data_IF_316845568460
#
_entry.id   IF_316845568460
#
_cell.length_a   1.000
_cell.length_b   1.000
_cell.length_c   1.000
_cell.angle_alpha   90.00
_cell.angle_beta   90.00
_cell.angle_gamma   90.00
#
_symmetry.space_group_name_H-M   'P 1'
#
loop_
_entity.id
_entity.type
_entity.pdbx_description
1 polymer ?
#
# COMPACT_ATOMS: atom_id res chain seq x y z
N UNK A 1 -12.18 26.56 -16.75
CA UNK A 1 -11.04 25.17 -16.48
C UNK A 1 -11.58 25.55 -15.09
N UNK A 2 -12.18 23.89 -14.88
CA UNK A 2 -13.12 23.44 -13.31
C UNK A 2 -11.87 22.59 -12.53
N UNK A 3 -11.02 23.34 -11.84
CA UNK A 3 -10.66 22.40 -10.93
C UNK A 3 -10.84 22.13 -9.95
N UNK A 4 -10.71 20.96 -9.88
CA UNK A 4 -10.85 20.12 -8.44
C UNK A 4 -10.34 20.31 -7.53
N UNK A 5 -10.86 20.35 -6.35
CA UNK A 5 -10.30 20.68 -4.90
C UNK A 5 -10.72 19.78 -3.79
N UNK A 6 -10.15 18.81 -2.99
CA UNK A 6 -10.70 18.35 -2.49
C UNK A 6 -10.40 18.70 -1.31
N UNK A 7 -11.16 19.04 -0.23
CA UNK A 7 -11.51 19.90 0.86
C UNK A 7 -11.76 18.59 2.38
N UNK A 8 -12.24 17.29 1.98
CA UNK A 8 -12.70 16.87 2.99
C UNK A 8 -11.84 15.45 3.76
N UNK A 9 -10.29 16.01 4.02
CA UNK A 9 -9.51 16.10 4.72
C UNK A 9 -9.92 14.88 6.50
N UNK A 10 -11.22 15.20 6.84
CA UNK A 10 -11.82 15.07 8.05
C UNK A 10 -12.24 13.45 8.08
N UNK A 11 -13.24 12.85 6.34
CA UNK A 11 -13.81 12.05 6.20
C UNK A 11 -12.22 10.64 6.08
N UNK A 12 -11.25 11.13 5.19
CA UNK A 12 -10.22 10.12 5.03
C UNK A 12 -9.04 11.25 3.97
N UNK A 13 -8.12 10.92 3.69
CA UNK A 13 -6.68 11.35 2.90
C UNK A 13 -6.45 10.64 2.02
N UNK A 14 -5.96 11.24 0.79
CA UNK A 14 -4.53 10.74 -0.15
C UNK A 14 -4.10 10.10 0.32
N UNK A 15 -3.90 8.29 -0.13
CA UNK A 15 -2.59 7.64 0.56
C UNK A 15 -1.17 8.92 -0.02
N UNK A 16 -0.24 8.93 0.79
CA UNK A 16 0.46 9.71 0.70
C UNK A 16 2.02 8.67 -0.44
N UNK A 17 2.61 9.52 -1.07
CA UNK A 17 3.15 8.42 -2.62
C UNK A 17 4.35 7.78 -1.71
N UNK A 18 4.81 7.93 -1.07
CA UNK A 18 6.05 6.94 -0.09
C UNK A 18 5.64 6.11 0.49
N UNK A 19 4.00 6.26 1.28
CA UNK A 19 3.09 4.86 1.63
C UNK A 19 3.06 4.01 0.88
N UNK A 20 2.60 4.53 -0.66
CA UNK A 20 2.24 3.56 -1.36
C UNK A 20 2.91 2.52 -1.94
N UNK A 21 4.91 3.72 -2.18
CA UNK A 21 5.81 3.12 -2.67
C UNK A 21 6.41 1.78 -1.61
N UNK A 22 6.35 2.35 -0.22
CA UNK A 22 6.70 1.06 0.50
C UNK A 22 5.51 -0.02 0.52
N UNK A 23 4.73 0.05 -0.02
CA UNK A 23 3.16 -0.88 0.46
C UNK A 23 3.37 -1.89 -1.20
N UNK A 24 3.88 -0.98 -2.22
CA UNK A 24 3.62 -2.12 -3.79
C UNK A 24 4.36 -3.05 -3.39
N UNK A 25 5.81 -3.60 -2.88
CA UNK A 25 6.31 -4.61 -2.96
C UNK A 25 5.70 -6.14 -2.38
N UNK A 26 4.94 -5.60 -1.56
CA UNK A 26 3.81 -6.84 -0.76
C UNK A 26 2.83 -6.87 -1.86
N UNK A 27 2.12 -5.80 -2.61
CA UNK A 27 1.27 -6.13 -3.64
C UNK A 27 2.02 -7.34 -5.06
N UNK A 28 3.36 -7.00 -5.20
CA UNK A 28 3.57 -7.48 -6.57
C UNK A 28 4.63 -8.95 -6.05
N UNK A 29 5.49 -8.51 -5.32
CA UNK A 29 6.58 -9.45 -5.49
C UNK A 29 6.71 -9.95 -4.08
N UNK A 30 6.64 -9.62 -2.73
CA UNK A 30 6.29 -9.83 -1.85
C UNK A 30 4.62 -10.69 -1.22
N UNK A 31 4.00 -11.42 -2.02
CA UNK A 31 2.87 -11.42 -1.54
C UNK A 31 2.23 -12.93 -1.15
N UNK A 32 3.33 -13.36 0.10
CA UNK A 32 3.36 -14.15 0.61
C UNK A 32 2.25 -14.60 1.92
N UNK A 33 1.53 -15.26 2.17
CA UNK A 33 1.28 -15.25 3.55
C UNK A 33 2.39 -15.24 4.77
N UNK A 34 2.27 -14.14 6.07
CA UNK A 34 3.19 -14.52 6.69
C UNK A 34 3.85 -15.54 7.74
N UNK A 35 1.80 -16.09 7.78
CA UNK A 35 2.45 -17.48 8.59
C UNK A 35 2.88 -18.68 8.21
N UNK A 36 2.98 -18.65 6.61
CA UNK A 36 3.39 -19.92 5.76
C UNK A 36 5.48 -19.89 6.04
N UNK A 37 5.53 -21.18 6.58
CA UNK A 37 6.85 -21.53 6.64
C UNK A 37 7.71 -21.82 5.24
N UNK A 38 6.85 -21.91 4.09
CA UNK A 38 7.06 -21.64 2.86
C UNK A 38 8.26 -20.57 2.43
N UNK A 39 8.74 -20.30 1.54
CA UNK A 39 9.82 -19.65 0.90
C UNK A 39 8.96 -18.20 0.50
N UNK A 40 8.28 -17.84 0.43
CA UNK A 40 7.18 -17.02 0.09
C UNK A 40 6.84 -16.33 1.30
N UNK A 41 6.24 -17.31 2.03
CA UNK A 41 6.20 -16.43 3.80
C UNK A 41 6.74 -15.93 4.36
N UNK A 42 8.23 -16.54 4.61
CA UNK A 42 9.47 -15.85 4.55
C UNK A 42 9.57 -14.60 4.13
N UNK A 43 9.41 -14.31 2.83
CA UNK A 43 9.92 -13.14 2.31
C UNK A 43 8.55 -11.87 2.42
N UNK A 44 7.45 -12.28 2.95
CA UNK A 44 6.49 -11.57 3.12
C UNK A 44 6.39 -10.85 4.53
N UNK A 45 7.02 -10.23 4.49
CA UNK A 45 7.16 -9.01 5.72
C UNK A 45 7.72 -7.66 5.47
#
# INVERSE_FOLDING_TARGET
>A
MNQLIYLDYNATTPVAPEVLEATLPFLRVHFGNPSSARPFGRISA
#
